data_IF_571449894296
#
_entry.id   IF_571449894296
#
_cell.length_a   1.000
_cell.length_b   1.000
_cell.length_c   1.000
_cell.angle_alpha   90.00
_cell.angle_beta   90.00
_cell.angle_gamma   90.00
#
_symmetry.space_group_name_H-M   'P 1'
#
loop_
_entity.id
_entity.type
_entity.pdbx_description
1 polymer ?
#
# COMPACT_ATOMS: atom_id res chain seq x y z
N UNK A 1 -4.12 -55.43 50.00
CA UNK A 1 -5.14 -54.75 49.59
C UNK A 1 -4.98 -53.92 50.42
N UNK A 2 -5.22 -52.67 49.42
CA UNK A 2 -5.63 -51.82 48.25
C UNK A 2 -5.21 -51.07 48.00
N UNK A 3 -4.46 -51.01 46.32
CA UNK A 3 -5.18 -50.55 44.93
C UNK A 3 -4.42 -49.39 44.78
N UNK A 4 -3.75 -48.78 44.30
CA UNK A 4 -3.38 -47.73 43.31
C UNK A 4 -4.48 -47.30 42.39
N UNK A 5 -4.63 -45.70 42.30
CA UNK A 5 -5.62 -45.48 41.55
C UNK A 5 -5.23 -44.30 40.40
N UNK A 6 -4.48 -45.37 39.27
CA UNK A 6 -4.22 -43.99 38.63
C UNK A 6 -4.91 -43.56 37.83
N UNK A 7 -4.93 -41.85 37.46
CA UNK A 7 -5.85 -40.88 36.63
C UNK A 7 -4.90 -40.63 35.64
N UNK A 8 -5.99 -40.82 34.55
CA UNK A 8 -5.28 -40.39 32.94
C UNK A 8 -5.18 -38.98 33.38
N UNK A 9 -4.24 -38.49 32.75
CA UNK A 9 -4.32 -37.02 32.38
C UNK A 9 -4.72 -36.88 31.45
N UNK A 10 -5.86 -36.31 30.81
CA UNK A 10 -6.50 -35.88 29.69
C UNK A 10 -6.02 -34.70 29.01
N UNK A 11 -5.09 -34.67 28.68
CA UNK A 11 -4.37 -33.54 27.33
C UNK A 11 -5.17 -33.34 26.48
N UNK A 12 -6.30 -32.19 27.29
CA UNK A 12 -6.82 -30.90 26.31
C UNK A 12 -6.12 -30.67 25.51
N UNK A 13 -5.92 -31.06 24.19
CA UNK A 13 -5.33 -30.23 23.16
C UNK A 13 -5.98 -29.13 22.58
N UNK A 14 -5.66 -27.93 23.06
CA UNK A 14 -6.27 -26.85 22.83
C UNK A 14 -5.99 -26.62 21.12
N UNK A 15 -6.59 -27.00 19.90
CA UNK A 15 -6.83 -26.50 18.65
C UNK A 15 -6.78 -24.82 18.79
N UNK A 16 -6.18 -24.42 18.73
CA UNK A 16 -5.52 -23.00 18.33
C UNK A 16 -6.17 -22.62 16.75
N UNK A 17 -7.88 -22.99 16.75
CA UNK A 17 -7.48 -21.80 15.80
C UNK A 17 -6.95 -21.37 14.91
N UNK A 18 -6.62 -21.34 13.64
CA UNK A 18 -6.01 -20.20 12.96
C UNK A 18 -6.65 -18.96 13.52
N UNK A 19 -6.49 -17.82 13.84
CA UNK A 19 -7.29 -16.59 14.09
C UNK A 19 -7.64 -15.91 12.45
N UNK A 20 -8.15 -16.22 12.31
CA UNK A 20 -8.68 -15.65 10.58
C UNK A 20 -7.77 -14.52 10.39
N UNK A 21 -6.55 -14.28 10.34
CA UNK A 21 -5.67 -12.76 10.01
C UNK A 21 -6.45 -12.42 8.40
N UNK A 22 -7.75 -11.39 8.93
CA UNK A 22 -8.07 -10.48 7.87
C UNK A 22 -7.26 -9.81 7.13
N UNK A 23 -7.65 -10.15 6.08
CA UNK A 23 -6.02 -9.74 5.36
C UNK A 23 -6.13 -8.21 5.38
N UNK A 24 -4.96 -7.99 5.55
CA UNK A 24 -4.75 -6.54 6.01
C UNK A 24 -4.88 -5.56 4.36
N UNK A 25 -5.93 -4.68 4.87
CA UNK A 25 -6.51 -4.42 3.92
C UNK A 25 -5.17 -3.02 3.13
N UNK A 26 -4.61 -3.70 2.18
CA UNK A 26 -3.46 -2.58 1.53
C UNK A 26 -4.17 -1.14 0.84
N UNK A 27 -3.63 -0.06 1.64
CA UNK A 27 -3.95 0.99 1.18
C UNK A 27 -4.24 1.24 0.26
N UNK A 28 -5.28 2.48 -0.46
CA UNK A 28 -5.21 2.66 -1.59
C UNK A 28 -4.14 2.69 -1.97
N UNK A 29 -2.88 3.87 -2.14
CA UNK A 29 -1.59 3.96 -2.35
C UNK A 29 -0.83 2.74 -2.81
N UNK A 30 -0.84 2.01 -1.81
CA UNK A 30 -0.30 0.30 -1.92
C UNK A 30 -0.85 -0.34 -3.44
N UNK A 31 -2.09 -0.16 -3.91
CA UNK A 31 -2.50 -0.68 -4.30
C UNK A 31 -2.33 -0.24 -5.83
N UNK A 32 -2.23 1.35 -6.05
CA UNK A 32 -2.18 2.04 -7.09
C UNK A 32 -0.80 1.89 -7.37
N UNK A 33 0.21 1.67 -6.46
CA UNK A 33 1.84 1.91 -7.06
C UNK A 33 1.89 0.19 -7.17
N UNK A 34 1.63 -0.60 -6.55
CA UNK A 34 1.50 -2.11 -7.22
C UNK A 34 1.03 -2.47 -8.60
N UNK A 35 -0.33 -1.41 -9.19
CA UNK A 35 -0.89 -2.01 -10.44
C UNK A 35 0.49 -0.92 -11.61
N UNK A 36 0.31 0.17 -10.39
CA UNK A 36 1.47 1.21 -11.93
C UNK A 36 3.22 0.43 -11.81
N UNK A 37 3.60 -0.64 -10.87
CA UNK A 37 4.69 -1.36 -11.11
C UNK A 37 4.40 -2.67 -12.13
N UNK A 38 3.23 -3.06 -12.19
CA UNK A 38 2.92 -4.34 -13.01
C UNK A 38 2.67 -3.78 -14.61
N UNK A 39 2.38 -2.63 -14.77
CA UNK A 39 2.36 -1.95 -15.86
C UNK A 39 3.42 -1.79 -17.14
N UNK A 40 4.01 -1.42 -16.08
CA UNK A 40 5.84 -1.10 -16.21
C UNK A 40 5.80 0.36 -17.27
N UNK A 41 4.47 0.76 -17.14
CA UNK A 41 4.22 2.42 -18.04
C UNK A 41 3.70 3.37 -17.19
N UNK A 42 3.42 4.32 -18.03
CA UNK A 42 2.57 5.34 -16.94
C UNK A 42 1.37 5.10 -16.59
N UNK A 43 0.90 5.18 -15.18
CA UNK A 43 -0.18 4.69 -14.76
C UNK A 43 -1.19 5.53 -14.46
N UNK A 44 -2.22 5.72 -14.37
CA UNK A 44 -3.20 6.85 -14.30
C UNK A 44 -3.47 6.92 -12.52
N UNK A 45 -3.56 7.65 -11.81
CA UNK A 45 -4.16 6.83 -10.48
C UNK A 45 -5.44 7.36 -10.57
N UNK A 46 -6.35 6.35 -9.96
CA UNK A 46 -8.15 6.02 -10.35
C UNK A 46 -8.43 6.95 -8.94
N UNK A 47 -8.09 8.85 -9.14
CA UNK A 47 -8.62 9.73 -8.55
C UNK A 47 -8.07 10.97 -8.51
N UNK A 48 -9.17 12.02 -8.70
CA UNK A 48 -9.11 13.07 -9.24
C UNK A 48 -8.76 14.52 -7.77
N UNK A 49 -7.65 15.18 -8.03
CA UNK A 49 -7.36 15.62 -7.34
C UNK A 49 -7.24 17.43 -7.55
N UNK A 50 -7.28 18.51 -6.52
CA UNK A 50 -6.70 19.80 -6.51
C UNK A 50 -5.62 19.55 -6.83
N UNK A 51 -5.52 21.07 -8.24
CA UNK A 51 -3.63 21.40 -8.52
C UNK A 51 -3.09 21.41 -7.32
N UNK A 52 -2.77 22.06 -6.27
CA UNK A 52 -2.15 21.93 -4.95
C UNK A 52 -1.93 20.48 -4.51
N UNK A 53 -3.05 19.66 -4.40
CA UNK A 53 -2.66 18.67 -4.18
C UNK A 53 -2.31 17.51 -5.03
N UNK A 54 -2.37 17.42 -6.23
CA UNK A 54 -1.56 17.13 -7.26
C UNK A 54 -0.36 17.48 -7.00
N UNK A 55 0.07 18.44 -7.48
CA UNK A 55 1.38 19.30 -7.37
C UNK A 55 2.31 18.18 -6.20
N UNK A 56 1.53 18.22 -4.56
CA UNK A 56 2.34 18.29 -3.55
C UNK A 56 2.64 16.21 -3.64
N UNK A 57 1.73 15.48 -4.27
CA UNK A 57 1.51 14.20 -4.21
C UNK A 57 2.72 13.67 -4.92
N UNK A 58 3.07 14.67 -6.48
CA UNK A 58 3.68 13.99 -7.84
C UNK A 58 5.20 14.70 -6.82
N UNK A 59 5.03 15.77 -6.03
CA UNK A 59 6.34 15.71 -5.27
C UNK A 59 7.27 14.99 -4.71
N UNK A 60 5.77 14.30 -3.26
CA UNK A 60 5.99 13.42 -2.77
C UNK A 60 6.76 11.97 -3.07
N UNK A 61 6.15 11.83 -4.28
CA UNK A 61 6.14 10.62 -4.77
C UNK A 61 7.96 10.65 -5.78
N UNK A 62 7.99 11.74 -6.33
CA UNK A 62 9.86 11.96 -7.11
C UNK A 62 10.61 11.96 -5.68
N UNK A 63 10.29 12.30 -4.52
CA UNK A 63 11.25 12.74 -3.36
C UNK A 63 11.12 11.22 -2.46
N UNK A 64 10.34 10.23 -2.39
CA UNK A 64 10.04 8.72 -2.26
C UNK A 64 11.61 8.31 -1.98
N UNK A 65 12.85 8.37 -2.73
CA UNK A 65 13.57 8.13 -2.91
C UNK A 65 14.80 8.45 -2.08
N UNK A 66 15.09 9.87 -2.00
CA UNK A 66 15.15 10.43 -0.68
C UNK A 66 15.22 10.51 0.86
N UNK A 67 14.25 10.07 1.10
CA UNK A 67 13.51 9.74 2.51
C UNK A 67 13.39 8.42 3.08
N UNK A 68 13.96 8.06 3.84
CA UNK A 68 14.04 6.65 4.01
C UNK A 68 12.08 5.85 4.50
N UNK A 69 12.57 4.40 4.56
CA UNK A 69 11.22 3.94 4.80
C UNK A 69 10.38 4.30 5.73
N UNK A 70 9.46 5.18 5.89
CA UNK A 70 8.97 5.76 7.00
C UNK A 70 8.10 6.54 7.76
N UNK A 71 8.50 7.98 6.50
CA UNK A 71 8.13 9.09 6.80
C UNK A 71 7.57 9.78 5.56
N UNK A 72 6.81 9.40 4.75
CA UNK A 72 6.17 8.90 3.37
C UNK A 72 4.20 9.15 4.19
N UNK A 73 3.59 10.70 3.44
CA UNK A 73 2.11 10.42 3.05
C UNK A 73 1.87 9.51 2.38
N UNK A 74 2.19 9.12 1.43
CA UNK A 74 2.30 7.78 0.06
C UNK A 74 2.72 6.36 0.88
N UNK A 75 1.46 5.34 1.12
CA UNK A 75 1.80 4.58 1.95
C UNK A 75 1.72 3.77 0.64
N UNK A 76 3.36 2.70 0.54
CA UNK A 76 3.56 1.72 -0.50
C UNK A 76 5.26 1.73 -1.17
N UNK A 77 5.45 3.34 -1.28
CA UNK A 77 6.64 3.59 -1.98
C UNK A 77 8.15 2.82 -1.03
N UNK A 78 8.70 1.48 -1.97
CA UNK A 78 9.96 1.04 -1.59
C UNK A 78 10.84 2.05 -1.40
N UNK A 79 12.25 1.67 -0.03
CA UNK A 79 13.36 2.39 -0.44
C UNK A 79 14.18 1.91 -2.08
N UNK A 80 15.03 2.77 -2.26
CA UNK A 80 15.62 2.70 -3.70
C UNK A 80 14.73 2.92 -4.93
N UNK A 81 13.46 2.83 -4.76
CA UNK A 81 12.41 3.07 -6.23
C UNK A 81 12.32 4.55 -6.44
N UNK A 82 12.88 4.96 -7.99
CA UNK A 82 12.54 6.11 -8.44
C UNK A 82 11.31 6.38 -9.38
N UNK A 83 10.76 7.22 -9.06
CA UNK A 83 9.57 7.65 -9.76
C UNK A 83 9.51 8.57 -10.26
N UNK A 84 8.82 8.12 -11.59
CA UNK A 84 8.52 9.78 -12.41
C UNK A 84 6.89 9.97 -11.99
N UNK A 85 6.22 11.13 -11.94
CA UNK A 85 5.24 11.29 -11.99
C UNK A 85 5.04 12.85 -12.95
N UNK A 86 3.78 12.16 -13.11
CA UNK A 86 3.31 13.88 -14.43
C UNK A 86 1.67 14.52 -13.47
N UNK A 87 1.41 15.53 -13.75
CA UNK A 87 0.10 15.89 -13.33
C UNK A 87 -0.43 17.00 -14.18
N UNK A 88 -1.82 16.83 -14.81
CA UNK A 88 -2.40 17.90 -15.98
C UNK A 88 -3.59 18.15 -14.52
N UNK A 89 -4.44 19.19 -15.68
CA UNK A 89 -5.53 19.36 -15.74
C UNK A 89 -6.51 18.53 -16.45
N UNK A 90 -7.52 18.07 -15.66
CA UNK A 90 -8.77 17.52 -16.93
C UNK A 90 -10.07 18.24 -16.69
N UNK A 91 -10.70 17.74 -18.04
CA UNK A 91 -12.31 17.73 -17.98
C UNK A 91 -13.30 17.18 -17.67
N UNK A 92 -12.74 16.01 -16.85
CA UNK A 92 -13.96 14.48 -16.68
C UNK A 92 -14.63 15.30 -15.02
N UNK A 93 -14.00 16.07 -14.39
CA UNK A 93 -14.03 16.31 -13.30
C UNK A 93 -14.42 17.63 -12.85
N UNK A 94 -14.66 18.11 -11.64
CA UNK A 94 -14.68 19.84 -11.13
C UNK A 94 -13.72 20.85 -12.05
N UNK A 95 -14.13 21.70 -12.26
CA UNK A 95 -13.51 22.82 -12.34
C UNK A 95 -12.10 22.86 -11.87
N UNK A 96 -10.59 22.62 -12.45
CA UNK A 96 -9.63 22.98 -11.47
C UNK A 96 -9.04 21.53 -10.72
N UNK A 97 -9.62 20.59 -11.06
CA UNK A 97 -9.62 19.08 -10.86
C UNK A 97 -8.46 18.68 -11.92
N UNK A 98 -7.54 18.09 -11.06
CA UNK A 98 -5.93 17.16 -11.93
C UNK A 98 -6.04 16.21 -12.07
N UNK A 99 -5.56 15.25 -12.95
CA UNK A 99 -5.08 13.88 -12.95
C UNK A 99 -3.71 13.63 -12.60
N UNK A 100 -3.36 12.62 -11.89
CA UNK A 100 -2.17 12.44 -11.73
C UNK A 100 -1.26 10.99 -12.22
N UNK A 101 -0.23 11.10 -13.01
CA UNK A 101 0.25 9.91 -13.53
C UNK A 101 1.53 9.33 -12.95
N UNK A 102 1.79 8.18 -12.44
CA UNK A 102 2.88 7.64 -12.02
C UNK A 102 3.31 6.53 -12.56
N UNK A 103 4.98 6.27 -12.84
CA UNK A 103 5.45 4.94 -13.39
C UNK A 103 6.82 4.86 -12.43
N UNK A 104 6.86 4.01 -12.81
CA UNK A 104 8.64 3.49 -11.79
C UNK A 104 9.47 4.02 -12.84
N UNK A 105 10.78 4.56 -12.44
CA UNK A 105 11.59 5.02 -13.65
C UNK A 105 12.65 3.82 -13.57
N UNK A 106 12.92 3.48 -14.99
CA UNK A 106 13.82 2.11 -15.32
C UNK A 106 15.19 2.87 -15.30
N UNK A 107 15.99 2.59 -14.05
CA UNK A 107 17.41 2.59 -13.98
C UNK A 107 18.18 2.12 -14.70
#
# INVERSE_FOLDING_TARGET
>A
MLQETSHPVSSTVLNSAPCRQRPKRRSFWQRVLDQARSTGDWYLIPKLYTKNTAAQIASDIRRAHERGAGDHRVRGLQVGEMWETKWSPTSKGAPGDCEVWVRLATS
#
